data_IF_775428308031
#
_entry.id   IF_775428308031
#
_cell.length_a   1.000
_cell.length_b   1.000
_cell.length_c   1.000
_cell.angle_alpha   90.00
_cell.angle_beta   90.00
_cell.angle_gamma   90.00
#
_symmetry.space_group_name_H-M   'P 1'
#
loop_
_entity.id
_entity.type
_entity.pdbx_description
1 polymer ?
#
# COMPACT_ATOMS: atom_id res chain seq x y z
N UNK A 1 -42.46 12.84 -30.76
CA UNK A 1 -41.35 11.78 -29.68
C UNK A 1 -40.37 11.67 -30.46
N UNK A 2 -39.32 12.60 -30.02
CA UNK A 2 -37.61 11.93 -30.36
C UNK A 2 -37.37 10.44 -30.24
N UNK A 3 -37.17 9.21 -31.29
CA UNK A 3 -36.45 8.29 -30.65
C UNK A 3 -35.49 8.42 -30.61
N UNK A 4 -34.53 8.04 -29.32
CA UNK A 4 -33.63 8.00 -28.99
C UNK A 4 -32.74 6.91 -29.45
N UNK A 5 -31.52 7.62 -29.90
CA UNK A 5 -30.39 6.45 -30.88
C UNK A 5 -30.10 5.18 -30.29
N UNK A 6 -30.62 3.95 -31.05
CA UNK A 6 -31.01 2.56 -30.36
C UNK A 6 -29.37 2.55 -29.59
N UNK A 7 -28.13 3.36 -29.84
CA UNK A 7 -26.83 2.78 -29.51
C UNK A 7 -26.84 3.68 -28.14
N UNK A 8 -27.38 4.30 -28.11
CA UNK A 8 -26.92 6.04 -27.19
C UNK A 8 -27.32 5.29 -25.60
N UNK A 9 -28.76 4.44 -25.47
CA UNK A 9 -28.76 3.48 -24.18
C UNK A 9 -27.49 2.34 -23.79
N UNK A 10 -27.15 1.81 -24.93
CA UNK A 10 -26.16 0.65 -24.54
C UNK A 10 -24.97 1.63 -24.23
N UNK A 11 -24.72 2.79 -25.03
CA UNK A 11 -23.24 3.28 -24.36
C UNK A 11 -23.21 4.52 -23.09
N UNK A 12 -24.56 4.40 -23.13
CA UNK A 12 -24.52 5.37 -21.49
C UNK A 12 -24.44 4.23 -20.23
N UNK A 13 -25.07 2.90 -20.84
CA UNK A 13 -24.57 2.19 -19.72
C UNK A 13 -23.36 1.37 -18.93
N UNK A 14 -22.76 1.52 -20.48
CA UNK A 14 -21.19 1.34 -20.69
C UNK A 14 -20.60 2.23 -19.82
N UNK A 15 -20.48 3.43 -19.97
CA UNK A 15 -20.03 4.51 -19.25
C UNK A 15 -20.49 4.86 -17.89
N UNK A 16 -21.87 4.99 -17.55
CA UNK A 16 -22.19 4.36 -15.53
C UNK A 16 -21.33 3.28 -15.40
N UNK A 17 -21.24 1.95 -15.97
CA UNK A 17 -20.87 0.72 -15.53
C UNK A 17 -19.13 1.39 -14.97
N UNK A 18 -18.48 0.87 -16.54
CA UNK A 18 -17.25 1.79 -16.33
C UNK A 18 -16.98 2.95 -15.60
N UNK A 19 -17.65 3.69 -15.40
CA UNK A 19 -17.45 5.23 -14.86
C UNK A 19 -17.01 5.14 -13.26
N UNK A 20 -18.30 3.85 -12.86
CA UNK A 20 -18.37 3.55 -11.21
C UNK A 20 -16.95 2.74 -10.97
N UNK A 21 -16.70 1.91 -11.71
CA UNK A 21 -15.58 0.87 -11.24
C UNK A 21 -14.52 1.70 -11.55
N UNK A 22 -14.00 3.04 -12.21
CA UNK A 22 -12.85 3.95 -12.24
C UNK A 22 -13.30 4.44 -11.11
N UNK A 23 -14.25 5.33 -10.83
CA UNK A 23 -14.34 6.23 -9.80
C UNK A 23 -14.17 5.26 -8.61
N UNK A 24 -14.72 4.21 -8.26
CA UNK A 24 -14.73 3.12 -7.12
C UNK A 24 -13.22 2.77 -6.61
N UNK A 25 -12.36 2.49 -7.87
CA UNK A 25 -10.87 2.13 -7.62
C UNK A 25 -9.98 3.26 -7.31
N UNK A 26 -10.38 4.70 -7.99
CA UNK A 26 -9.45 5.44 -7.67
C UNK A 26 -9.64 6.64 -5.98
N UNK A 27 -10.96 6.08 -5.45
CA UNK A 27 -10.81 6.03 -4.57
C UNK A 27 -10.66 5.19 -3.31
N UNK A 28 -10.10 4.34 -3.75
CA UNK A 28 -9.72 3.32 -2.85
C UNK A 28 -10.90 2.29 -2.28
N UNK A 29 -12.11 2.70 -2.52
CA UNK A 29 -13.01 2.00 -2.05
C UNK A 29 -12.96 0.24 -2.42
N UNK A 30 -12.39 0.00 -3.62
CA UNK A 30 -11.97 -1.41 -4.22
C UNK A 30 -10.40 -1.55 -4.84
N UNK A 31 -10.32 -3.05 -4.69
CA UNK A 31 -9.58 -3.02 -5.26
C UNK A 31 -9.46 -4.66 -6.18
N UNK A 32 -9.34 -4.65 -7.06
CA UNK A 32 -9.42 -6.03 -8.10
C UNK A 32 -8.42 -6.79 -7.56
N UNK A 33 -7.28 -6.53 -7.40
CA UNK A 33 -5.98 -7.52 -6.15
C UNK A 33 -6.79 -7.43 -4.87
N UNK A 34 -6.43 -9.19 -4.09
CA UNK A 34 -6.54 -9.05 -2.91
C UNK A 34 -5.55 -7.97 -1.86
N UNK A 35 -4.28 -7.66 -2.45
CA UNK A 35 -3.85 -6.12 -1.77
C UNK A 35 -4.85 -5.54 -1.30
N UNK A 36 -5.16 -5.20 -0.13
CA UNK A 36 -5.47 -3.80 0.52
C UNK A 36 -5.19 -2.62 0.32
N UNK A 37 -5.49 -1.90 -0.28
CA UNK A 37 -5.27 -0.54 -0.26
C UNK A 37 -4.99 -0.04 1.26
N UNK A 38 -3.68 0.27 1.41
CA UNK A 38 -3.07 0.41 2.73
C UNK A 38 -3.19 2.48 2.75
N UNK A 39 -4.62 2.79 3.35
CA UNK A 39 -5.13 4.17 2.96
C UNK A 39 -4.33 5.05 4.53
N UNK A 40 -3.84 6.18 4.51
CA UNK A 40 -3.78 6.89 5.82
C UNK A 40 -4.61 6.74 7.06
N UNK A 41 -4.44 6.21 8.12
CA UNK A 41 -5.33 5.68 9.06
C UNK A 41 -6.15 4.31 8.74
N UNK A 42 -5.52 3.66 8.38
CA UNK A 42 -6.22 2.15 8.21
C UNK A 42 -5.10 1.33 9.32
N UNK A 43 -5.35 0.84 10.70
CA UNK A 43 -3.87 0.78 11.34
C UNK A 43 -3.83 -0.77 11.13
N UNK A 44 -2.71 -0.88 10.53
CA UNK A 44 -2.02 -2.08 10.68
C UNK A 44 -0.91 -2.12 11.44
N UNK A 45 -0.92 -3.41 12.23
CA UNK A 45 -0.24 -3.93 13.14
C UNK A 45 1.51 -4.44 12.47
N UNK A 46 2.35 -5.09 13.07
CA UNK A 46 3.50 -5.45 12.77
C UNK A 46 3.55 -6.55 11.76
N UNK A 47 2.39 -7.52 12.46
CA UNK A 47 2.10 -8.98 11.69
C UNK A 47 1.38 -9.12 10.45
N UNK A 48 0.55 -7.65 10.12
CA UNK A 48 -0.06 -7.30 8.81
C UNK A 48 0.89 -6.94 7.66
N UNK A 49 2.06 -6.76 7.83
CA UNK A 49 3.23 -6.32 6.81
C UNK A 49 3.93 -7.48 5.56
N UNK A 50 2.95 -7.52 4.74
CA UNK A 50 3.48 -8.54 3.35
C UNK A 50 4.82 -8.32 2.79
N UNK A 51 5.17 -9.21 2.12
CA UNK A 51 5.85 -9.08 1.57
C UNK A 51 6.00 -7.64 0.16
N UNK A 52 4.85 -7.44 -0.57
CA UNK A 52 4.59 -7.14 -1.57
C UNK A 52 4.37 -5.71 -1.38
N UNK A 53 3.93 -5.40 0.00
CA UNK A 53 3.51 -4.07 0.57
C UNK A 53 4.87 -3.37 0.24
N UNK A 54 4.77 -1.79 0.09
CA UNK A 54 5.83 -0.69 -0.11
C UNK A 54 6.52 -0.35 1.38
N UNK A 55 7.37 0.49 1.13
CA UNK A 55 8.21 0.95 2.29
C UNK A 55 7.18 2.18 2.99
N UNK A 56 6.87 2.66 1.87
CA UNK A 56 5.46 3.90 2.15
C UNK A 56 4.05 3.21 2.24
N UNK A 57 3.79 2.43 2.01
CA UNK A 57 2.71 1.80 2.54
C UNK A 57 2.76 1.15 4.00
N UNK A 58 3.80 0.79 4.19
CA UNK A 58 4.01 0.15 5.78
C UNK A 58 4.00 1.66 6.29
N UNK A 59 5.01 2.35 6.24
CA UNK A 59 4.79 3.79 6.73
C UNK A 59 3.55 4.16 7.05
N UNK A 60 2.36 4.23 6.17
CA UNK A 60 0.94 4.78 5.89
C UNK A 60 0.46 3.91 7.06
N UNK A 61 0.32 2.54 7.15
CA UNK A 61 -0.53 1.46 8.05
C UNK A 61 0.06 1.73 9.15
N UNK A 62 1.25 1.54 9.64
CA UNK A 62 2.13 1.71 11.12
C UNK A 62 2.13 3.05 12.09
N UNK A 63 1.80 4.32 11.00
CA UNK A 63 1.78 5.67 11.43
C UNK A 63 2.95 5.97 11.70
N UNK A 64 4.23 6.01 10.85
CA UNK A 64 5.76 5.79 11.09
C UNK A 64 6.46 6.40 10.03
N UNK A 65 7.20 7.79 10.27
CA UNK A 65 8.21 7.86 9.25
C UNK A 65 8.26 7.25 8.55
N UNK A 66 8.82 7.00 6.84
CA UNK A 66 9.28 6.42 5.87
C UNK A 66 10.95 5.93 6.23
N UNK A 67 11.24 7.60 6.63
CA UNK A 67 12.75 7.33 7.16
C UNK A 67 13.36 6.30 8.15
N UNK A 68 12.35 6.09 8.87
CA UNK A 68 12.74 5.54 10.24
C UNK A 68 12.65 3.92 9.77
N UNK A 69 11.59 3.66 8.98
CA UNK A 69 11.69 2.28 8.32
C UNK A 69 12.77 1.88 7.57
N UNK A 70 13.07 3.03 6.42
CA UNK A 70 14.76 2.61 5.66
C UNK A 70 15.81 2.45 6.47
N UNK A 71 15.68 3.31 7.92
CA UNK A 71 16.85 2.90 8.56
C UNK A 71 16.89 1.82 9.28
N UNK A 72 15.94 1.17 9.34
CA UNK A 72 15.75 -0.25 10.25
C UNK A 72 16.10 -1.09 8.93
N UNK A 73 15.58 -1.05 7.82
CA UNK A 73 16.28 -1.97 6.60
C UNK A 73 17.87 -2.31 6.71
N UNK A 74 18.84 -1.34 7.08
CA UNK A 74 20.04 -1.46 7.06
C UNK A 74 20.42 -1.47 5.69
N UNK A 75 19.65 -0.80 4.62
CA UNK A 75 20.48 -1.17 3.16
C UNK A 75 21.53 0.41 2.81
N UNK A 76 22.40 0.31 1.94
CA UNK A 76 23.27 1.28 1.58
C UNK A 76 22.42 2.68 1.51
N UNK A 77 22.72 3.79 1.61
CA UNK A 77 22.22 4.93 1.34
C UNK A 77 21.74 4.94 -0.37
N UNK A 78 20.22 5.03 -0.03
CA UNK A 78 19.95 5.25 -2.09
C UNK A 78 19.65 3.39 -2.42
N UNK A 79 20.15 3.26 -2.03
CA UNK A 79 19.49 1.25 -2.92
C UNK A 79 17.84 0.75 -1.96
N UNK A 80 17.73 1.87 -1.26
CA UNK A 80 15.96 1.61 -1.13
C UNK A 80 15.30 2.93 -1.25
N UNK A 81 14.24 2.40 -1.47
CA UNK A 81 13.19 4.07 -1.52
C UNK A 81 12.19 3.50 -0.98
N UNK A 82 11.15 4.69 -0.68
CA UNK A 82 9.87 4.15 -0.06
C UNK A 82 8.81 3.42 -1.13
N UNK A 83 9.02 3.72 -2.40
CA UNK A 83 8.40 2.79 -3.24
C UNK A 83 8.76 1.23 -3.59
N UNK A 84 10.03 0.85 -2.71
CA UNK A 84 10.62 -0.60 -2.91
C UNK A 84 9.62 -1.33 -1.96
N UNK A 85 9.37 -2.46 -2.64
CA UNK A 85 8.53 -3.56 -1.72
C UNK A 85 9.58 -4.29 -0.97
N UNK A 86 9.01 -4.73 0.60
CA UNK A 86 9.63 -5.60 0.58
C UNK A 86 10.28 -7.06 0.16
N UNK A 87 9.62 -7.82 -0.33
CA UNK A 87 10.56 -8.79 -0.94
C UNK A 87 11.63 -8.28 -1.88
N UNK A 88 11.50 -6.93 -2.40
CA UNK A 88 12.24 -6.92 -4.16
C UNK A 88 13.29 -6.09 -2.72
N UNK A 89 13.38 -6.26 -1.36
CA UNK A 89 15.04 -5.49 -0.66
C UNK A 89 15.37 -6.93 0.00
N UNK A 90 14.48 -8.11 0.22
CA UNK A 90 15.82 -9.57 0.39
C UNK A 90 16.14 -9.83 -0.29
N UNK A 91 15.95 -8.92 -1.99
CA UNK A 91 17.30 -9.06 -3.01
C UNK A 91 18.60 -8.45 -3.55
N UNK A 92 18.08 -7.08 -2.45
CA UNK A 92 18.98 -5.73 -2.16
C UNK A 92 19.91 -6.12 -1.37
N UNK A 93 19.40 -6.62 0.00
CA UNK A 93 20.07 -6.34 1.20
C UNK A 93 20.40 -7.87 1.90
N UNK A 94 21.61 -8.16 1.60
CA UNK A 94 21.83 -9.87 1.82
C UNK A 94 21.53 -9.98 3.83
N UNK A 95 20.80 -10.69 3.77
CA UNK A 95 20.47 -10.75 5.58
C UNK A 95 18.96 -10.04 5.56
N UNK A 96 18.37 -9.43 4.85
CA UNK A 96 17.45 -8.62 5.32
C UNK A 96 16.14 -10.12 5.14
N UNK A 97 15.47 -10.09 6.02
CA UNK A 97 13.90 -10.57 6.35
C UNK A 97 12.82 -9.77 6.90
N UNK A 98 11.60 -10.35 6.29
CA UNK A 98 10.46 -9.63 6.86
C UNK A 98 10.43 -9.87 8.05
N UNK A 99 10.40 -11.16 8.62
CA UNK A 99 10.31 -11.74 9.95
C UNK A 99 10.96 -11.12 11.14
N UNK A 100 12.72 -10.63 10.88
CA UNK A 100 13.54 -9.86 11.77
C UNK A 100 12.57 -8.11 11.71
N UNK A 101 12.81 -7.95 10.74
CA UNK A 101 12.02 -6.90 10.25
C UNK A 101 11.09 -6.09 11.08
N UNK A 102 10.33 -7.54 11.30
CA UNK A 102 8.60 -7.18 11.92
C UNK A 102 9.26 -6.74 13.21
N UNK A 103 10.30 -8.26 13.83
CA UNK A 103 10.52 -7.33 15.09
C UNK A 103 11.60 -6.34 15.55
N UNK A 104 12.36 -6.07 14.71
CA UNK A 104 12.77 -4.41 14.95
C UNK A 104 11.56 -3.52 14.43
N UNK A 105 10.59 -3.17 13.84
CA UNK A 105 9.58 -2.16 13.73
C UNK A 105 9.09 -2.27 15.36
N UNK A 106 8.44 -3.65 15.55
CA UNK A 106 7.91 -3.66 17.01
C UNK A 106 8.68 -3.10 17.94
N UNK A 107 9.92 -3.48 18.46
CA UNK A 107 10.90 -2.87 19.00
C UNK A 107 10.44 -1.31 19.33
N UNK A 108 10.87 -0.83 17.77
CA UNK A 108 10.80 0.66 17.55
C UNK A 108 9.30 1.18 18.36
N UNK A 109 8.52 0.71 17.67
CA UNK A 109 7.36 1.21 18.13
C UNK A 109 6.93 1.52 19.69
N UNK A 110 7.47 0.29 20.68
CA UNK A 110 7.55 0.17 22.28
C UNK A 110 8.36 1.40 22.34
N UNK A 111 9.24 1.44 21.84
CA UNK A 111 10.21 2.65 22.69
C UNK A 111 9.73 4.10 22.34
N UNK A 112 8.76 4.19 21.16
CA UNK A 112 7.84 5.69 20.79
C UNK A 112 7.07 5.64 22.01
N UNK A 113 6.93 7.03 22.97
CA UNK A 113 6.27 6.72 23.84
C UNK A 113 4.96 7.09 23.44
N UNK A 114 3.88 6.72 23.43
CA UNK A 114 2.21 6.81 23.23
C UNK A 114 1.52 7.74 24.23
N UNK A 115 2.14 8.98 23.04
CA UNK A 115 1.74 10.84 24.05
C UNK A 115 0.17 10.46 23.94
#
# INVERSE_FOLDING_TARGET
MKVLNRFVMPALALVLFFGTIGVSQATGSWVTSGRQVVAAGTPLGVADLKGWMTLDQAALGLGMPVADLIGLVGAPPGAVTGATAFKDIEAIVPGFSLATFRTAVQARLDLTPKG
#
